data_IF_261200791342
#
_entry.id   IF_261200791342
#
_cell.length_a   1.000
_cell.length_b   1.000
_cell.length_c   1.000
_cell.angle_alpha   90.00
_cell.angle_beta   90.00
_cell.angle_gamma   90.00
#
_symmetry.space_group_name_H-M   'P 1'
#
loop_
_entity.id
_entity.type
_entity.pdbx_description
1 polymer ?
#
# COMPACT_ATOMS: atom_id res chain seq x y z
N UNK A 1 27.19 25.81 29.42
CA UNK A 1 28.80 25.98 29.37
C UNK A 1 28.71 24.13 27.89
N UNK A 2 29.07 24.57 26.85
CA UNK A 2 29.19 24.36 25.90
C UNK A 2 30.32 22.84 25.84
N UNK A 3 30.08 22.01 25.44
CA UNK A 3 31.40 21.13 25.20
C UNK A 3 32.10 20.57 23.89
N UNK A 4 33.21 20.27 23.45
CA UNK A 4 33.44 19.92 22.02
C UNK A 4 32.99 18.40 22.29
N UNK A 5 31.90 17.61 21.07
CA UNK A 5 31.00 16.77 20.69
C UNK A 5 33.21 15.62 20.52
N UNK A 6 32.72 14.56 20.86
CA UNK A 6 33.71 13.43 20.21
C UNK A 6 33.92 13.01 18.86
N UNK A 7 34.72 12.92 18.09
CA UNK A 7 35.13 12.40 16.77
C UNK A 7 33.75 11.62 16.41
N UNK A 8 33.74 10.67 16.80
CA UNK A 8 32.21 10.18 16.22
C UNK A 8 31.03 10.85 16.09
N UNK A 9 30.33 10.99 17.66
CA UNK A 9 29.18 11.82 17.50
C UNK A 9 29.73 13.30 16.40
N UNK A 10 30.84 13.87 16.33
CA UNK A 10 30.63 15.01 15.56
C UNK A 10 30.25 14.26 14.13
N UNK A 11 31.08 13.23 13.62
CA UNK A 11 30.80 12.42 12.90
C UNK A 11 29.57 12.19 12.10
N UNK A 12 28.81 11.34 12.98
CA UNK A 12 27.07 11.49 12.78
C UNK A 12 26.52 12.65 12.76
N UNK A 13 26.85 14.00 13.33
CA UNK A 13 25.75 15.12 13.20
C UNK A 13 26.14 15.40 12.02
N UNK A 14 27.16 15.75 11.53
CA UNK A 14 27.57 15.88 10.15
C UNK A 14 26.63 15.66 8.73
N UNK A 15 27.25 14.20 9.42
CA UNK A 15 26.17 13.00 8.40
C UNK A 15 24.91 13.51 7.82
N UNK A 16 23.97 13.81 9.09
CA UNK A 16 22.70 14.22 9.41
C UNK A 16 22.52 15.70 9.01
N UNK A 17 23.60 16.54 9.17
CA UNK A 17 23.42 17.96 8.48
C UNK A 17 23.59 18.16 7.25
N UNK A 18 23.36 19.57 6.79
CA UNK A 18 23.61 20.16 5.07
C UNK A 18 25.01 20.23 5.03
N UNK A 19 25.73 19.49 4.16
CA UNK A 19 27.07 19.32 3.78
C UNK A 19 28.10 20.53 4.02
N UNK A 20 27.78 21.48 4.37
CA UNK A 20 28.66 22.79 4.53
C UNK A 20 28.06 24.26 4.56
N UNK A 21 28.15 25.04 5.20
CA UNK A 21 27.79 26.49 5.11
C UNK A 21 29.49 27.26 5.18
N UNK A 22 29.67 27.56 3.92
CA UNK A 22 31.42 27.90 3.82
C UNK A 22 31.96 27.10 3.50
N UNK A 23 32.18 25.68 3.21
CA UNK A 23 32.88 24.64 2.68
C UNK A 23 33.83 24.20 3.76
N UNK A 24 33.66 24.94 5.12
CA UNK A 24 33.99 24.14 6.38
C UNK A 24 33.16 22.91 7.00
N UNK A 25 33.38 22.25 7.89
CA UNK A 25 33.01 21.25 8.58
C UNK A 25 32.48 22.01 9.57
N UNK A 26 31.30 21.55 10.35
CA UNK A 26 30.52 21.57 11.27
C UNK A 26 31.29 21.46 12.02
N UNK A 27 31.62 22.50 13.00
CA UNK A 27 32.21 22.16 14.53
C UNK A 27 31.20 22.05 14.98
N UNK A 28 30.87 20.84 16.08
CA UNK A 28 30.08 19.76 16.74
C UNK A 28 29.83 20.06 17.79
N UNK A 29 29.19 20.84 19.21
CA UNK A 29 29.11 20.85 20.64
C UNK A 29 28.21 20.49 21.29
N UNK A 30 28.25 19.95 22.35
CA UNK A 30 27.50 19.28 23.15
C UNK A 30 26.61 20.36 24.12
N UNK A 31 25.43 20.86 24.36
CA UNK A 31 25.17 21.06 25.45
C UNK A 31 23.82 20.04 25.89
N UNK A 32 23.77 20.85 27.35
CA UNK A 32 22.42 19.75 28.25
C UNK A 32 21.41 20.22 28.48
N UNK A 33 20.91 21.60 27.69
CA UNK A 33 20.00 21.91 27.76
C UNK A 33 19.25 22.08 26.59
N UNK A 34 18.13 22.23 26.45
CA UNK A 34 17.28 22.02 25.09
C UNK A 34 17.74 23.82 23.98
N UNK A 35 16.99 24.69 25.46
CA UNK A 35 17.47 26.19 24.97
C UNK A 35 18.86 26.54 24.27
N UNK A 36 19.68 26.06 24.85
CA UNK A 36 21.30 25.71 24.09
C UNK A 36 21.12 25.50 22.83
N UNK A 37 20.52 24.11 22.18
CA UNK A 37 20.63 23.89 20.96
C UNK A 37 20.78 25.18 20.12
N UNK A 38 21.40 24.60 18.67
CA UNK A 38 21.07 25.69 17.22
C UNK A 38 22.03 25.59 16.70
N UNK A 39 22.47 26.42 15.48
CA UNK A 39 23.13 26.42 14.90
C UNK A 39 23.47 28.04 14.82
N UNK A 40 24.94 28.48 14.42
CA UNK A 40 25.09 29.74 13.82
C UNK A 40 25.97 29.36 12.91
N UNK A 41 25.15 29.93 11.67
CA UNK A 41 25.60 29.83 9.91
C UNK A 41 27.02 30.32 9.95
N UNK A 42 27.24 31.95 10.67
CA UNK A 42 28.37 32.41 10.32
C UNK A 42 29.96 31.71 10.62
N UNK A 43 29.78 31.12 11.69
CA UNK A 43 30.99 30.41 12.87
C UNK A 43 30.72 29.21 12.09
N UNK A 44 30.25 28.39 11.54
CA UNK A 44 30.03 26.93 11.05
C UNK A 44 29.74 26.10 12.41
N UNK A 45 28.96 27.24 13.71
CA UNK A 45 29.29 26.00 14.98
C UNK A 45 27.69 25.66 15.02
N UNK A 46 27.47 24.18 15.31
CA UNK A 46 26.12 23.80 15.89
C UNK A 46 26.27 23.26 17.29
N UNK A 47 25.19 23.38 17.78
CA UNK A 47 25.45 23.11 19.27
C UNK A 47 23.93 21.66 19.32
N UNK A 48 24.09 20.27 19.47
CA UNK A 48 23.39 19.63 19.68
C UNK A 48 22.99 18.98 21.34
N UNK A 49 22.08 18.48 21.47
CA UNK A 49 21.41 18.44 23.13
C UNK A 49 22.21 16.73 23.55
N UNK A 50 22.94 16.77 24.65
CA UNK A 50 23.80 15.60 25.05
C UNK A 50 22.89 14.02 24.64
N UNK A 51 21.71 14.23 24.33
CA UNK A 51 20.62 13.28 24.06
C UNK A 51 20.47 12.28 22.92
N UNK A 52 21.38 13.97 21.88
CA UNK A 52 20.96 13.28 20.34
C UNK A 52 21.08 12.52 19.70
N UNK A 53 21.95 11.39 19.78
CA UNK A 53 22.26 10.39 19.79
C UNK A 53 21.11 9.31 19.97
N UNK A 54 21.03 9.11 21.37
CA UNK A 54 19.97 8.43 21.72
C UNK A 54 18.61 9.14 20.88
N UNK A 55 18.09 9.91 21.37
CA UNK A 55 16.49 10.65 20.71
C UNK A 55 16.49 11.21 19.10
N UNK A 56 17.52 11.13 18.19
CA UNK A 56 16.95 12.05 17.45
C UNK A 56 17.86 10.75 16.08
N UNK A 57 19.13 10.45 16.46
CA UNK A 57 20.21 9.57 15.68
C UNK A 57 19.42 8.01 15.48
N UNK A 58 19.50 7.46 16.37
CA UNK A 58 18.77 6.18 16.77
C UNK A 58 17.64 5.58 16.40
N UNK A 59 16.34 6.89 16.69
CA UNK A 59 15.33 6.55 16.42
C UNK A 59 14.79 7.30 15.40
N UNK A 60 16.01 7.70 14.36
CA UNK A 60 15.87 7.95 12.41
C UNK A 60 15.02 9.18 12.71
N UNK A 61 15.31 9.91 13.84
CA UNK A 61 14.63 11.43 13.24
C UNK A 61 15.43 12.71 13.10
N UNK A 62 16.83 12.16 12.15
CA UNK A 62 17.95 12.94 11.88
C UNK A 62 17.60 13.65 11.00
N UNK A 63 16.26 13.45 10.31
CA UNK A 63 16.00 14.23 9.18
C UNK A 63 14.43 13.88 9.42
N UNK A 64 13.56 14.95 9.68
CA UNK A 64 11.84 14.76 9.82
C UNK A 64 11.75 15.79 9.07
N UNK A 65 10.81 15.48 8.05
CA UNK A 65 9.87 16.44 7.22
C UNK A 65 11.09 17.34 6.04
N UNK A 66 11.34 18.41 7.04
CA UNK A 66 12.30 19.56 6.23
C UNK A 66 12.94 20.38 7.23
N UNK A 67 12.88 19.37 8.88
CA UNK A 67 13.54 19.67 9.99
C UNK A 67 14.89 18.86 9.97
N UNK A 68 15.77 19.48 10.59
CA UNK A 68 16.95 18.51 11.10
C UNK A 68 16.89 18.95 12.65
N UNK A 69 16.53 18.20 13.69
CA UNK A 69 16.72 18.20 14.99
C UNK A 69 17.70 18.18 15.78
N UNK A 70 18.30 18.96 16.33
CA UNK A 70 19.62 19.33 16.93
C UNK A 70 19.32 19.07 18.62
N UNK A 71 17.63 19.00 19.06
CA UNK A 71 16.98 18.67 20.15
C UNK A 71 15.89 18.36 20.09
N UNK A 72 15.40 17.55 21.21
CA UNK A 72 13.94 17.10 21.20
C UNK A 72 14.06 16.75 22.60
N UNK A 73 12.78 17.31 22.95
CA UNK A 73 12.30 17.08 24.34
C UNK A 73 11.56 15.54 24.78
N UNK A 74 11.18 15.47 26.15
CA UNK A 74 10.45 14.42 25.87
C UNK A 74 9.29 14.67 25.23
N UNK A 75 8.41 13.35 25.08
CA UNK A 75 7.54 13.34 24.03
C UNK A 75 6.04 13.21 25.00
N UNK A 76 5.14 13.76 24.70
CA UNK A 76 3.74 14.10 25.33
C UNK A 76 2.58 13.94 24.73
N UNK A 77 1.79 12.93 25.68
CA UNK A 77 0.72 12.48 24.43
C UNK A 77 0.29 14.21 24.29
N UNK A 78 -0.14 14.49 22.94
CA UNK A 78 -1.21 15.58 22.99
C UNK A 78 -2.72 14.83 22.28
N UNK A 79 -3.60 15.57 23.01
CA UNK A 79 -5.12 15.69 22.31
C UNK A 79 -5.27 16.15 21.28
N UNK A 80 -5.62 14.61 20.04
CA UNK A 80 -5.83 14.87 18.70
C UNK A 80 -7.14 16.24 18.30
N UNK A 81 -7.00 17.39 18.39
CA UNK A 81 -8.01 18.23 17.39
C UNK A 81 -8.71 17.27 16.57
N UNK A 82 -9.98 17.62 16.35
CA UNK A 82 -10.44 16.84 15.78
C UNK A 82 -10.19 17.73 13.63
N UNK A 83 -9.75 16.91 13.20
CA UNK A 83 -9.21 17.43 11.98
C UNK A 83 -10.70 17.28 10.95
N UNK A 84 -11.54 18.57 10.99
CA UNK A 84 -12.83 18.50 10.05
C UNK A 84 -12.54 17.87 8.86
N UNK A 85 -12.93 16.59 8.14
CA UNK A 85 -13.11 16.37 6.48
C UNK A 85 -14.43 16.25 6.62
N UNK A 86 -14.76 16.87 5.28
CA UNK A 86 -16.03 16.44 4.74
C UNK A 86 -16.72 15.25 4.39
N UNK A 87 -17.74 15.06 5.28
CA UNK A 87 -19.15 13.86 4.92
C UNK A 87 -19.06 12.53 6.18
N UNK A 88 -17.81 12.07 6.85
CA UNK A 88 -17.90 11.48 7.53
C UNK A 88 -17.27 11.71 8.72
N UNK A 89 -17.91 11.77 10.34
CA UNK A 89 -17.32 11.98 11.84
C UNK A 89 -17.00 10.18 12.16
N UNK A 90 -16.30 9.92 11.89
CA UNK A 90 -15.55 8.88 12.81
C UNK A 90 -14.15 8.66 12.58
N UNK A 91 -13.29 9.97 12.81
CA UNK A 91 -12.21 9.63 12.97
C UNK A 91 -11.69 9.50 14.54
N UNK A 92 -12.11 8.24 14.53
CA UNK A 92 -11.07 7.53 16.02
C UNK A 92 -9.83 8.73 16.32
N UNK A 93 -9.71 9.21 17.72
CA UNK A 93 -8.81 10.25 17.84
C UNK A 93 -8.02 8.91 18.26
N UNK A 94 -6.74 9.19 17.49
CA UNK A 94 -5.86 7.85 18.06
C UNK A 94 -4.54 8.64 18.73
N UNK A 95 -3.71 8.17 19.40
CA UNK A 95 -2.69 8.82 20.50
C UNK A 95 -1.93 9.46 19.30
N UNK A 96 -1.54 10.49 19.33
CA UNK A 96 -0.16 11.33 18.61
C UNK A 96 0.70 11.55 20.08
N UNK A 97 1.78 11.46 19.97
CA UNK A 97 2.66 12.02 21.09
C UNK A 97 3.08 13.10 20.33
N UNK A 98 3.50 14.12 20.56
CA UNK A 98 4.20 15.55 20.35
C UNK A 98 5.51 15.78 21.78
N UNK A 99 6.01 16.27 20.83
CA UNK A 99 7.35 16.91 21.99
C UNK A 99 8.11 18.26 21.33
N UNK A 100 8.59 19.26 21.47
CA UNK A 100 9.50 20.44 21.49
C UNK A 100 10.69 20.13 21.26
N UNK A 101 11.02 21.01 19.93
CA UNK A 101 12.45 20.67 19.39
C UNK A 101 13.01 22.19 18.67
N UNK A 102 14.22 22.06 19.12
CA UNK A 102 15.21 23.19 18.30
C UNK A 102 15.44 22.49 16.70
N UNK A 103 15.12 22.89 15.52
CA UNK A 103 15.65 22.12 14.52
C UNK A 103 16.34 23.54 13.65
N UNK A 104 16.69 22.87 12.92
CA UNK A 104 17.62 23.60 11.33
C UNK A 104 16.30 23.12 10.37
N UNK A 105 15.41 24.16 9.68
CA UNK A 105 14.72 23.97 8.81
C UNK A 105 15.40 24.39 7.65
N UNK A 106 14.99 23.80 6.48
CA UNK A 106 14.60 23.72 5.02
C UNK A 106 13.73 24.87 4.72
N UNK A 107 13.99 26.05 3.84
CA UNK A 107 13.33 26.75 3.23
C UNK A 107 12.88 26.57 2.03
N UNK A 108 11.23 26.67 1.71
CA UNK A 108 10.94 26.05 0.10
C UNK A 108 10.08 27.78 0.01
N UNK A 109 10.05 27.51 -1.63
CA UNK A 109 9.16 28.40 -2.21
C UNK A 109 8.87 27.52 -3.73
N UNK A 110 7.48 27.66 -3.74
CA UNK A 110 7.22 27.20 -4.94
C UNK A 110 7.39 25.65 -4.77
N UNK A 111 7.70 25.13 -3.93
CA UNK A 111 8.15 23.73 -3.85
C UNK A 111 9.47 23.46 -4.09
N UNK A 112 10.92 24.08 -4.51
CA UNK A 112 11.79 24.63 -4.20
C UNK A 112 12.93 24.12 -3.17
N UNK A 113 13.87 24.12 -2.81
CA UNK A 113 14.47 24.14 -1.59
C UNK A 113 15.10 25.75 -2.24
N UNK A 114 14.89 26.84 -1.58
CA UNK A 114 15.63 28.15 -1.55
C UNK A 114 17.06 28.24 -1.59
N UNK A 115 17.61 27.10 -0.66
CA UNK A 115 19.20 26.99 -0.22
C UNK A 115 18.99 28.00 1.31
N UNK A 116 17.93 28.49 1.29
CA UNK A 116 18.15 29.20 3.06
C UNK A 116 17.45 28.11 4.39
N UNK A 117 18.46 28.24 5.43
CA UNK A 117 18.70 27.35 6.33
C UNK A 117 18.17 28.25 7.82
N UNK A 118 16.75 27.93 8.50
CA UNK A 118 16.33 28.76 9.59
C UNK A 118 16.71 27.84 10.91
N UNK A 119 17.41 28.29 11.79
CA UNK A 119 17.38 28.00 13.31
C UNK A 119 15.86 28.24 13.88
N UNK A 120 15.61 27.60 14.49
CA UNK A 120 14.40 27.90 15.59
C UNK A 120 13.40 26.53 16.51
N UNK A 121 12.84 26.90 17.20
CA UNK A 121 12.06 25.77 17.75
C UNK A 121 10.85 25.40 16.79
N UNK A 122 10.58 24.31 16.91
CA UNK A 122 9.81 23.66 16.07
C UNK A 122 9.19 22.38 17.01
N UNK A 123 7.75 21.55 16.67
CA UNK A 123 7.18 20.65 17.50
C UNK A 123 7.32 19.42 16.79
N UNK A 124 7.69 18.09 17.20
CA UNK A 124 7.68 17.08 16.08
C UNK A 124 6.77 16.28 16.95
N UNK A 125 5.48 15.81 16.25
CA UNK A 125 4.64 14.87 16.29
C UNK A 125 4.86 13.68 15.71
N UNK A 126 4.76 12.68 16.24
CA UNK A 126 4.63 11.21 15.92
C UNK A 126 3.18 10.28 16.30
N UNK A 127 3.37 9.21 15.26
CA UNK A 127 2.13 8.33 15.99
C UNK A 127 2.66 7.46 16.59
N UNK A 128 1.76 6.88 17.77
CA UNK A 128 2.20 5.62 18.87
C UNK A 128 2.80 4.67 17.95
N UNK A 129 2.95 4.20 17.19
CA UNK A 129 2.91 3.20 16.01
C UNK A 129 4.70 3.56 15.46
N UNK A 130 4.83 4.82 15.31
CA UNK A 130 6.46 5.74 14.88
C UNK A 130 6.77 5.49 13.37
N UNK A 131 5.43 5.64 12.79
CA UNK A 131 5.37 5.17 11.39
C UNK A 131 5.49 6.40 10.99
N UNK A 132 4.76 7.30 11.59
CA UNK A 132 4.35 9.22 10.73
C UNK A 132 5.16 10.03 11.46
N UNK A 133 5.84 10.70 11.18
CA UNK A 133 7.42 11.76 12.09
C UNK A 133 6.59 13.01 11.42
N UNK A 134 6.47 13.78 11.68
CA UNK A 134 5.99 15.39 11.16
C UNK A 134 6.44 16.45 12.04
N UNK A 135 7.38 17.75 11.72
CA UNK A 135 7.36 18.59 12.19
C UNK A 135 6.82 20.02 11.75
N UNK A 136 7.25 20.70 12.66
CA UNK A 136 6.33 22.19 11.91
C UNK A 136 6.98 22.85 12.94
N UNK A 137 6.81 24.66 12.87
CA UNK A 137 6.74 25.39 13.96
C UNK A 137 5.52 25.40 14.96
N UNK A 138 4.41 25.12 14.52
CA UNK A 138 2.79 24.92 14.91
C UNK A 138 3.04 23.51 15.44
N UNK A 139 2.64 23.13 16.65
CA UNK A 139 2.38 22.19 17.35
C UNK A 139 1.10 21.17 16.45
N UNK A 140 0.21 22.24 16.42
CA UNK A 140 -1.12 21.54 15.44
C UNK A 140 -1.22 21.08 14.53
N UNK A 141 -0.16 22.12 13.79
CA UNK A 141 0.17 21.93 12.05
C UNK A 141 0.76 20.35 12.29
N UNK A 142 1.89 20.29 13.24
CA UNK A 142 2.62 19.21 12.83
C UNK A 142 1.49 17.70 13.07
N UNK A 143 1.02 17.88 14.32
CA UNK A 143 -0.56 16.74 14.89
C UNK A 143 -0.92 16.83 13.48
N UNK A 144 -1.53 17.79 13.18
CA UNK A 144 -2.56 17.47 11.80
C UNK A 144 -1.47 17.01 10.52
N UNK A 145 -0.30 17.28 10.21
CA UNK A 145 0.00 16.36 9.22
C UNK A 145 0.45 14.59 9.74
N UNK A 146 0.75 14.44 10.94
CA UNK A 146 0.55 12.75 11.35
C UNK A 146 -0.87 12.32 11.38
N UNK A 147 -1.93 13.21 11.84
CA UNK A 147 -3.26 12.62 11.19
C UNK A 147 -3.69 12.43 9.68
N UNK A 148 -3.43 13.17 9.22
CA UNK A 148 -3.55 12.95 7.48
C UNK A 148 -2.78 11.89 7.07
N UNK A 149 -1.79 11.71 7.24
CA UNK A 149 -0.99 10.65 6.90
C UNK A 149 -1.82 9.49 7.25
N UNK A 150 -2.12 9.67 9.05
CA UNK A 150 -2.81 8.42 9.33
C UNK A 150 -4.08 8.26 8.42
N UNK A 151 -4.82 9.04 7.83
CA UNK A 151 -6.06 9.35 7.37
C UNK A 151 -5.98 8.54 5.97
N UNK A 152 -4.60 9.01 5.17
CA UNK A 152 -4.35 8.78 3.38
C UNK A 152 -4.22 6.99 3.87
N UNK A 153 -4.03 6.81 5.10
CA UNK A 153 -3.67 4.42 4.78
C UNK A 153 -4.71 4.33 5.05
N UNK A 154 -5.60 5.15 6.00
CA UNK A 154 -6.71 4.02 6.66
C UNK A 154 -8.01 3.92 5.41
N UNK A 155 -7.58 5.14 4.53
CA UNK A 155 -8.85 5.26 2.93
C UNK A 155 -7.90 4.72 2.47
N UNK A 156 -6.93 4.46 2.09
CA UNK A 156 -6.02 3.65 0.52
C UNK A 156 -6.88 1.70 1.19
N UNK A 157 -6.84 1.63 2.59
CA UNK A 157 -6.63 0.16 2.96
C UNK A 157 -8.20 -0.17 2.70
N UNK A 158 -9.24 0.96 3.15
CA UNK A 158 -10.67 1.01 2.41
C UNK A 158 -10.95 0.76 1.14
N UNK A 159 -10.22 1.47 0.47
CA UNK A 159 -10.33 1.29 -0.91
C UNK A 159 -10.05 0.31 -1.41
N UNK A 160 -8.73 -0.19 -1.31
CA UNK A 160 -7.91 -1.59 -1.75
C UNK A 160 -9.45 -2.87 -1.05
N UNK A 161 -9.98 -2.70 -0.07
CA UNK A 161 -11.23 -3.46 0.44
C UNK A 161 -12.05 -3.61 -0.59
N UNK A 162 -12.67 -2.11 -0.75
CA UNK A 162 -13.94 -2.18 -1.76
C UNK A 162 -13.44 -2.16 -2.93
N UNK A 163 -12.55 -2.62 -3.64
CA UNK A 163 -11.99 -2.52 -5.00
C UNK A 163 -12.10 -4.20 -4.70
N UNK A 164 -11.60 -4.79 -3.98
CA UNK A 164 -11.64 -6.78 -4.13
C UNK A 164 -12.91 -7.13 -3.62
N UNK A 165 -13.97 -6.23 -3.12
CA UNK A 165 -15.32 -6.41 -3.29
C UNK A 165 -15.98 -6.34 -4.55
N UNK A 166 -15.70 -5.36 -4.85
CA UNK A 166 -16.13 -5.15 -6.25
C UNK A 166 -16.07 -6.13 -7.21
N UNK A 167 -14.62 -6.76 -7.26
CA UNK A 167 -13.94 -7.61 -8.05
C UNK A 167 -14.50 -8.71 -7.88
N UNK A 168 -15.42 -9.47 -6.59
CA UNK A 168 -15.53 -10.40 -6.09
C UNK A 168 -17.22 -10.79 -6.76
N UNK A 169 -17.79 -9.43 -6.66
CA UNK A 169 -19.25 -9.09 -7.11
C UNK A 169 -19.53 -9.28 -8.75
N UNK A 170 -18.01 -8.99 -9.65
CA UNK A 170 -18.11 -8.65 -10.70
C UNK A 170 -17.37 -10.25 -11.47
N UNK A 171 -16.57 -11.13 -10.65
CA UNK A 171 -16.28 -11.68 -10.85
C UNK A 171 -17.49 -13.26 -11.05
N UNK A 172 -18.37 -13.17 -9.60
CA UNK A 172 -19.77 -14.17 -9.41
C UNK A 172 -20.57 -13.64 -10.43
N UNK A 173 -20.82 -12.14 -11.33
CA UNK A 173 -21.91 -12.04 -12.81
C UNK A 173 -21.44 -12.95 -13.64
N UNK A 174 -19.73 -12.73 -13.90
CA UNK A 174 -19.61 -13.48 -15.00
C UNK A 174 -19.99 -14.95 -15.47
N UNK A 175 -19.20 -15.54 -14.12
CA UNK A 175 -19.63 -17.18 -13.73
C UNK A 175 -21.35 -17.30 -13.98
N UNK A 176 -21.57 -16.14 -13.05
CA UNK A 176 -23.46 -16.81 -13.38
C UNK A 176 -24.02 -16.44 -14.76
N UNK A 177 -23.37 -15.47 -15.65
CA UNK A 177 -23.42 -14.87 -16.96
C UNK A 177 -23.35 -16.35 -17.93
N UNK A 178 -22.21 -16.93 -17.69
CA UNK A 178 -21.71 -18.06 -18.28
C UNK A 178 -22.52 -19.39 -18.60
N UNK A 179 -23.05 -19.36 -17.27
CA UNK A 179 -24.21 -20.62 -17.55
C UNK A 179 -25.11 -20.22 -18.07
N UNK A 180 -25.75 -19.10 -17.73
CA UNK A 180 -26.99 -18.55 -18.20
C UNK A 180 -27.01 -18.82 -19.86
N UNK A 181 -26.34 -17.99 -20.57
CA UNK A 181 -25.96 -17.84 -21.79
C UNK A 181 -26.25 -19.03 -22.48
N UNK A 182 -25.88 -20.18 -22.19
CA UNK A 182 -25.87 -21.51 -22.53
C UNK A 182 -26.14 -22.92 -22.27
N UNK A 183 -26.96 -23.97 -22.27
CA UNK A 183 -27.09 -24.90 -21.85
C UNK A 183 -25.43 -26.07 -22.19
N UNK A 184 -24.94 -25.88 -20.93
CA UNK A 184 -23.85 -26.75 -21.10
C UNK A 184 -24.41 -27.88 -20.46
N UNK A 185 -24.62 -29.18 -21.15
CA UNK A 185 -24.98 -30.05 -20.61
C UNK A 185 -23.90 -30.57 -19.25
N UNK A 186 -24.51 -32.19 -18.78
CA UNK A 186 -23.77 -32.68 -17.65
C UNK A 186 -22.47 -33.70 -18.15
N UNK A 187 -22.25 -33.56 -19.61
CA UNK A 187 -21.49 -33.59 -20.52
C UNK A 187 -20.14 -32.98 -20.99
N UNK A 188 -20.41 -31.96 -20.68
CA UNK A 188 -19.59 -31.15 -21.14
C UNK A 188 -18.18 -31.14 -19.85
N UNK A 189 -17.24 -31.40 -20.17
CA UNK A 189 -16.20 -31.97 -19.27
C UNK A 189 -15.05 -31.15 -19.45
N UNK A 190 -14.33 -30.50 -18.36
CA UNK A 190 -12.89 -29.59 -18.14
C UNK A 190 -12.16 -30.53 -17.40
N UNK A 191 -10.58 -30.40 -17.50
CA UNK A 191 -9.93 -30.83 -17.09
C UNK A 191 -9.53 -30.47 -16.20
N UNK A 192 -9.23 -30.65 -15.27
CA UNK A 192 -8.99 -30.15 -13.76
C UNK A 192 -7.45 -30.14 -13.32
N UNK A 193 -6.89 -30.73 -14.09
CA UNK A 193 -5.25 -30.15 -13.79
C UNK A 193 -4.74 -29.01 -13.84
N UNK A 194 -5.09 -27.66 -14.60
CA UNK A 194 -4.81 -26.12 -14.52
C UNK A 194 -5.50 -25.49 -13.50
N UNK A 195 -6.23 -26.52 -13.03
CA UNK A 195 -6.91 -25.70 -11.83
C UNK A 195 -6.85 -26.45 -10.38
N UNK A 196 -5.63 -27.21 -10.03
CA UNK A 196 -4.84 -27.71 -8.99
C UNK A 196 -4.38 -26.52 -7.92
N UNK A 197 -3.71 -25.41 -8.77
CA UNK A 197 -3.19 -24.50 -8.30
C UNK A 197 -3.75 -23.15 -8.31
N UNK A 198 -4.89 -23.04 -9.05
CA UNK A 198 -6.37 -22.23 -9.07
C UNK A 198 -6.74 -22.03 -8.03
N UNK A 199 -7.76 -22.91 -7.55
CA UNK A 199 -8.84 -23.54 -6.67
C UNK A 199 -8.18 -23.72 -5.34
N UNK A 200 -8.68 -23.24 -3.84
CA UNK A 200 -8.25 -23.51 -3.05
C UNK A 200 -7.86 -25.00 -2.85
N UNK A 201 -6.89 -25.74 -2.37
CA UNK A 201 -6.56 -26.70 -2.08
C UNK A 201 -7.72 -27.98 -1.19
N UNK A 202 -8.80 -27.22 -0.66
CA UNK A 202 -10.12 -28.18 0.13
C UNK A 202 -10.59 -28.18 -1.24
N UNK A 203 -11.09 -27.25 -2.68
CA UNK A 203 -11.94 -27.54 -3.51
C UNK A 203 -11.12 -28.31 -4.48
N UNK A 204 -9.90 -28.19 -4.85
CA UNK A 204 -9.14 -29.25 -5.49
C UNK A 204 -9.02 -30.32 -5.15
N UNK A 205 -8.74 -30.74 -4.38
CA UNK A 205 -8.76 -31.41 -3.48
C UNK A 205 -10.08 -32.60 -2.85
N UNK A 206 -11.20 -32.28 -3.30
CA UNK A 206 -12.45 -32.65 -3.30
C UNK A 206 -12.87 -32.83 -4.41
N UNK A 207 -12.69 -32.04 -5.50
CA UNK A 207 -13.22 -32.41 -7.11
C UNK A 207 -12.28 -33.69 -7.43
N UNK A 208 -10.41 -33.33 -6.83
CA UNK A 208 -9.75 -35.09 -7.20
C UNK A 208 -10.56 -36.11 -6.61
N UNK A 209 -10.86 -36.11 -5.14
CA UNK A 209 -11.62 -37.26 -4.73
C UNK A 209 -12.30 -37.80 -5.47
N UNK A 210 -13.67 -37.12 -5.80
CA UNK A 210 -14.72 -37.81 -6.59
C UNK A 210 -14.45 -37.96 -8.06
N UNK A 211 -13.67 -37.64 -8.45
CA UNK A 211 -12.59 -37.92 -10.16
C UNK A 211 -12.17 -40.00 -9.66
N UNK A 212 -10.98 -39.67 -8.41
CA UNK A 212 -11.32 -41.36 -8.06
C UNK A 212 -12.12 -42.16 -7.77
N UNK A 213 -13.17 -41.94 -7.25
CA UNK A 213 -14.39 -42.74 -7.34
C UNK A 213 -14.95 -42.59 -8.62
N UNK A 214 -14.66 -42.02 -9.63
CA UNK A 214 -15.24 -42.48 -11.01
C UNK A 214 -16.86 -41.78 -11.13
N UNK A 215 -16.85 -40.76 -10.28
CA UNK A 215 -18.74 -40.02 -9.93
C UNK A 215 -18.52 -39.30 -11.22
N UNK A 216 -17.32 -38.47 -11.52
CA UNK A 216 -16.92 -37.88 -12.46
C UNK A 216 -16.11 -38.75 -14.52
N UNK A 217 -16.79 -38.54 -15.21
CA UNK A 217 -16.12 -38.75 -16.56
C UNK A 217 -14.45 -39.25 -16.36
N UNK A 218 -13.87 -40.08 -16.77
CA UNK A 218 -12.72 -40.35 -16.95
C UNK A 218 -11.63 -38.75 -17.42
N UNK A 219 -12.65 -38.06 -17.94
CA UNK A 219 -11.78 -37.05 -18.76
C UNK A 219 -11.79 -35.49 -18.25
N UNK A 220 -12.68 -35.48 -17.45
CA UNK A 220 -12.58 -34.14 -16.58
C UNK A 220 -13.77 -34.13 -15.45
N UNK A 221 -13.69 -32.80 -14.94
CA UNK A 221 -15.31 -32.41 -14.23
C UNK A 221 -15.97 -31.57 -14.93
N UNK A 222 -17.48 -32.04 -14.68
CA UNK A 222 -18.38 -31.24 -15.51
C UNK A 222 -18.53 -29.74 -14.91
N UNK A 223 -18.70 -29.06 -16.63
CA UNK A 223 -18.09 -27.59 -16.37
C UNK A 223 -19.41 -27.53 -15.06
N UNK A 224 -20.62 -27.32 -14.83
CA UNK A 224 -21.37 -26.75 -14.41
C UNK A 224 -21.28 -27.52 -12.48
N UNK A 225 -20.39 -28.07 -12.27
CA UNK A 225 -19.72 -27.96 -10.85
C UNK A 225 -18.30 -27.51 -11.20
N UNK A 226 -17.83 -27.32 -11.95
CA UNK A 226 -16.32 -26.41 -11.87
C UNK A 226 -16.38 -25.00 -11.65
N UNK A 227 -17.92 -24.36 -12.53
CA UNK A 227 -18.18 -23.33 -12.69
C UNK A 227 -18.37 -22.46 -10.84
N UNK A 228 -19.47 -23.76 -10.20
CA UNK A 228 -19.95 -23.62 -8.73
C UNK A 228 -18.86 -23.48 -8.07
N UNK A 229 -17.69 -24.17 -8.25
CA UNK A 229 -16.86 -24.71 -7.24
C UNK A 229 -15.81 -23.26 -7.28
N UNK A 230 -15.61 -22.81 -8.24
CA UNK A 230 -15.12 -21.70 -9.00
C UNK A 230 -15.72 -20.28 -8.25
N UNK A 231 -17.33 -20.20 -8.19
CA UNK A 231 -18.00 -19.81 -7.75
C UNK A 231 -17.59 -19.45 -6.47
N UNK A 232 -18.12 -20.09 -5.48
CA UNK A 232 -17.25 -20.44 -3.95
C UNK A 232 -15.87 -20.44 -3.75
N UNK A 233 -15.27 -20.40 -4.48
CA UNK A 233 -14.07 -19.83 -4.41
C UNK A 233 -13.90 -18.20 -4.54
N UNK A 234 -13.82 -17.91 -4.99
CA UNK A 234 -14.19 -16.25 -5.41
C UNK A 234 -14.24 -15.90 -4.36
N UNK A 235 -14.88 -15.86 -3.31
CA UNK A 235 -15.60 -15.13 -2.64
C UNK A 235 -14.38 -15.38 -1.22
N UNK A 236 -13.33 -15.98 -1.10
CA UNK A 236 -12.20 -16.29 0.03
C UNK A 236 -10.92 -16.25 -1.03
N UNK A 237 -10.81 -15.68 -2.19
CA UNK A 237 -9.64 -15.57 -2.85
C UNK A 237 -8.83 -13.93 -2.96
N UNK A 238 -7.85 -13.80 -3.49
CA UNK A 238 -7.11 -12.54 -3.47
C UNK A 238 -7.28 -12.11 -4.76
N UNK A 239 -7.01 -10.78 -5.03
CA UNK A 239 -6.71 -10.19 -6.47
C UNK A 239 -6.55 -10.94 -7.22
N UNK A 240 -5.49 -11.45 -7.72
CA UNK A 240 -4.61 -11.91 -8.94
C UNK A 240 -5.07 -13.11 -8.83
N UNK A 241 -5.64 -13.87 -7.84
CA UNK A 241 -5.42 -15.62 -7.80
C UNK A 241 -7.42 -15.25 -8.53
N UNK A 242 -7.98 -14.55 -7.75
CA UNK A 242 -9.69 -13.92 -8.98
C UNK A 242 -9.26 -14.19 -10.05
N UNK A 243 -8.36 -12.84 -11.07
CA UNK A 243 -8.24 -12.65 -12.05
C UNK A 243 -7.75 -14.07 -13.45
N UNK A 244 -6.16 -14.91 -12.50
CA UNK A 244 -5.98 -15.68 -12.76
C UNK A 244 -7.02 -16.88 -13.19
N UNK A 245 -7.81 -17.19 -12.19
CA UNK A 245 -9.00 -17.70 -12.53
C UNK A 245 -9.82 -18.07 -13.23
N UNK A 246 -10.24 -16.78 -13.68
CA UNK A 246 -11.42 -16.13 -14.30
C UNK A 246 -10.65 -16.26 -16.09
N UNK A 247 -8.84 -15.70 -16.12
CA UNK A 247 -8.72 -16.26 -17.18
C UNK A 247 -8.86 -17.54 -17.58
N UNK A 248 -8.03 -18.31 -16.64
CA UNK A 248 -7.75 -20.18 -16.92
C UNK A 248 -9.30 -20.23 -17.31
N UNK A 249 -10.24 -19.54 -16.67
CA UNK A 249 -11.95 -20.57 -17.24
C UNK A 249 -12.49 -19.83 -18.64
N UNK A 250 -11.92 -18.59 -18.92
CA UNK A 250 -12.31 -17.98 -20.45
C UNK A 250 -11.69 -18.59 -21.53
N UNK A 251 -10.64 -18.78 -20.89
CA UNK A 251 -9.41 -19.39 -22.03
C UNK A 251 -10.19 -21.37 -22.45
N UNK A 252 -10.82 -22.32 -21.25
CA UNK A 252 -11.26 -23.14 -21.41
C UNK A 252 -12.64 -22.89 -21.92
N UNK A 253 -13.22 -21.94 -21.58
CA UNK A 253 -14.75 -21.77 -22.34
C UNK A 253 -14.67 -21.96 -23.67
N UNK A 254 -13.44 -21.13 -24.20
CA UNK A 254 -13.23 -20.65 -25.84
C UNK A 254 -12.77 -21.75 -26.67
N UNK A 255 -11.83 -22.89 -25.91
CA UNK A 255 -11.68 -24.06 -26.52
C UNK A 255 -12.41 -25.12 -26.74
N UNK A 256 -14.00 -24.61 -25.79
CA UNK A 256 -14.85 -25.67 -25.76
C UNK A 256 -16.17 -24.95 -26.52
N UNK A 257 -16.16 -23.57 -26.88
CA UNK A 257 -16.72 -22.87 -27.99
C UNK A 257 -16.26 -23.46 -29.73
N UNK A 258 -15.03 -23.72 -29.19
CA UNK A 258 -14.37 -24.17 -30.75
C UNK A 258 -14.86 -25.13 -31.04
N UNK A 259 -14.28 -26.00 -30.51
CA UNK A 259 -14.78 -28.19 -30.08
C UNK A 259 -16.04 -28.16 -30.85
N UNK A 260 -17.29 -26.79 -30.17
CA UNK A 260 -18.76 -27.10 -30.32
C UNK A 260 -19.09 -26.64 -31.64
N UNK A 261 -18.34 -25.57 -32.04
CA UNK A 261 -18.72 -25.13 -33.47
C UNK A 261 -18.10 -25.86 -34.54
N UNK A 262 -17.11 -26.60 -34.63
CA UNK A 262 -16.50 -27.48 -35.45
C UNK A 262 -17.70 -28.76 -35.22
N UNK A 263 -17.97 -29.35 -34.47
CA UNK A 263 -18.90 -30.28 -34.42
C UNK A 263 -20.50 -29.56 -35.09
N UNK A 264 -20.63 -28.80 -34.97
CA UNK A 264 -21.86 -27.50 -35.51
C UNK A 264 -21.49 -27.91 -37.06
N UNK A 265 -20.45 -27.27 -37.38
CA UNK A 265 -20.15 -27.14 -38.83
C UNK A 265 -19.88 -28.32 -39.68
N UNK A 266 -19.83 -29.85 -38.77
CA UNK A 266 -19.26 -30.66 -39.34
C UNK A 266 -21.37 -31.40 -39.40
N UNK A 267 -22.14 -30.38 -38.59
CA UNK A 267 -23.25 -31.29 -38.77
C UNK A 267 -24.17 -30.45 -39.20
N UNK A 268 -23.84 -29.13 -39.67
CA UNK A 268 -24.58 -28.51 -41.21
C UNK A 268 -25.76 -27.33 -40.36
N UNK A 269 -25.58 -26.84 -39.32
CA UNK A 269 -26.66 -26.14 -38.20
C UNK A 269 -25.82 -24.91 -38.01
N UNK A 270 -26.35 -23.96 -38.74
CA UNK A 270 -25.60 -22.07 -38.47
C UNK A 270 -26.89 -21.39 -37.42
N UNK A 271 -25.73 -21.06 -36.42
CA UNK A 271 -26.33 -20.28 -35.50
C UNK A 271 -25.17 -19.39 -35.14
N UNK A 272 -25.38 -18.14 -35.68
CA UNK A 272 -24.52 -17.02 -35.60
C UNK A 272 -24.11 -16.38 -33.97
N UNK A 273 -23.02 -17.36 -33.27
CA UNK A 273 -22.15 -16.79 -31.71
C UNK A 273 -20.50 -16.27 -32.39
N UNK A 274 -20.87 -14.95 -32.85
CA UNK A 274 -19.79 -14.40 -32.17
C UNK A 274 -19.78 -13.81 -30.89
N UNK A 275 -18.23 -13.09 -30.61
CA UNK A 275 -18.03 -12.56 -29.03
C UNK A 275 -18.77 -11.28 -29.33
N UNK A 276 -19.52 -11.29 -28.02
CA UNK A 276 -20.32 -9.81 -27.53
C UNK A 276 -19.04 -8.79 -27.89
N UNK A 277 -19.67 -7.44 -28.12
CA UNK A 277 -18.41 -6.20 -27.58
C UNK A 277 -18.14 -6.04 -26.66
N UNK A 278 -18.92 -6.18 -25.70
CA UNK A 278 -17.89 -6.70 -23.81
C UNK A 278 -17.41 -7.49 -23.67
N UNK A 279 -17.30 -9.14 -24.19
CA UNK A 279 -16.06 -9.92 -23.93
C UNK A 279 -14.95 -9.15 -24.81
N UNK A 280 -14.87 -8.01 -26.17
CA UNK A 280 -13.64 -8.03 -26.79
C UNK A 280 -13.55 -6.48 -26.32
N UNK A 281 -14.04 -5.65 -25.28
CA UNK A 281 -13.85 -4.64 -24.71
C UNK A 281 -12.83 -5.26 -23.16
N UNK A 282 -13.57 -6.32 -22.94
CA UNK A 282 -12.45 -6.62 -21.64
C UNK A 282 -11.43 -7.59 -22.17
N UNK A 283 -10.96 -8.08 -23.13
CA UNK A 283 -9.69 -8.39 -23.82
C UNK A 283 -9.46 -7.39 -23.86
N UNK A 284 -9.44 -6.32 -24.88
CA UNK A 284 -8.63 -4.94 -24.74
C UNK A 284 -8.10 -3.95 -23.53
N UNK A 285 -9.04 -4.47 -22.83
CA UNK A 285 -8.73 -3.54 -21.18
C UNK A 285 -7.52 -4.83 -20.50
N UNK A 286 -7.15 -5.53 -21.02
CA UNK A 286 -6.02 -6.43 -20.95
C UNK A 286 -5.30 -6.18 -21.02
N UNK A 287 -4.86 -5.66 -22.38
CA UNK A 287 -3.37 -5.28 -23.19
C UNK A 287 -3.58 -3.99 -22.87
N UNK A 288 -4.30 -3.05 -22.58
CA UNK A 288 -3.60 -1.66 -21.86
C UNK A 288 -2.88 -1.51 -20.39
N UNK A 289 -2.78 -2.77 -19.67
CA UNK A 289 -1.86 -3.25 -18.60
C UNK A 289 -0.53 -3.14 -19.19
N UNK A 290 -0.40 -3.29 -20.75
CA UNK A 290 1.37 -4.07 -20.46
C UNK A 290 2.37 -2.64 -21.08
N UNK A 291 2.29 -1.47 -20.89
CA UNK A 291 2.77 -0.47 -21.22
C UNK A 291 3.15 0.53 -19.55
#
# INVERSE_FOLDING_TARGET
>A
MSRLADDALATQVRAALPETILGTPWDVRIVNHIEQSGADFYSGVVRVHETWLQSIHKTRLSYVTRHYPLAIGPFEEAEPQLVPHSGYTECRCRPVTAARAITIQRSFAGGQFTGALTVGEAFVARSKEGHDVFADRNCEIAIRGVMTAYHSRAWRRLADVRALADLRDRALGILTTIGSRRPYDADTCISLLPYDDLLPKAISGRLRYYEKLGIYPREGVPFPVLKQECADAVVVMQRDEILSLLLRLSFDISELQNSLAENRAASGNSISNGLTDEEFALLASADLLSQ
#
